data_IF_402837457728
#
_entry.id   IF_402837457728
#
_cell.length_a   1.000
_cell.length_b   1.000
_cell.length_c   1.000
_cell.angle_alpha   90.00
_cell.angle_beta   90.00
_cell.angle_gamma   90.00
#
_symmetry.space_group_name_H-M   'P 1'
#
loop_
_entity.id
_entity.type
_entity.pdbx_description
1 polymer ?
#
# COMPACT_ATOMS: atom_id res chain seq x y z
N UNK A 1 19.81 -11.89 8.51
CA UNK A 1 19.34 -12.98 7.41
C UNK A 1 20.13 -13.85 6.58
N UNK A 2 21.47 -12.65 6.58
CA UNK A 2 22.46 -14.10 5.64
C UNK A 2 22.97 -15.07 6.23
N UNK A 3 23.49 -14.71 7.60
CA UNK A 3 23.84 -15.96 8.33
C UNK A 3 23.24 -17.35 8.30
N UNK A 4 21.24 -16.64 8.55
CA UNK A 4 20.13 -18.12 8.77
C UNK A 4 20.56 -18.48 6.93
N UNK A 5 20.53 -17.74 6.04
CA UNK A 5 20.26 -18.36 4.73
C UNK A 5 21.57 -18.63 4.15
N UNK A 6 23.23 -18.71 4.75
CA UNK A 6 24.06 -18.56 4.04
C UNK A 6 24.43 -18.28 2.67
N UNK A 7 23.56 -17.27 2.53
CA UNK A 7 23.82 -16.61 1.18
C UNK A 7 23.92 -14.96 1.52
N UNK A 8 24.90 -14.82 0.47
CA UNK A 8 25.46 -12.91 0.60
C UNK A 8 24.40 -12.21 0.05
N UNK A 9 23.71 -11.51 0.38
CA UNK A 9 22.08 -10.56 0.00
C UNK A 9 22.95 -9.28 -1.06
N UNK A 10 22.51 -9.46 -1.59
CA UNK A 10 22.60 -8.06 -3.02
C UNK A 10 21.63 -6.99 -3.38
N UNK A 11 20.38 -7.94 -3.41
CA UNK A 11 18.80 -6.95 -4.23
C UNK A 11 18.29 -7.34 -3.00
N UNK A 12 17.07 -6.22 -3.05
CA UNK A 12 16.16 -6.40 -2.19
C UNK A 12 14.67 -5.31 -2.46
N UNK A 13 13.65 -6.13 -2.30
CA UNK A 13 12.55 -5.73 -2.74
C UNK A 13 11.95 -5.16 -1.28
N UNK A 14 11.49 -3.34 -2.03
CA UNK A 14 11.00 -2.95 -0.68
C UNK A 14 9.52 -2.37 -0.93
N UNK A 15 9.03 -2.29 0.20
CA UNK A 15 7.23 -1.88 0.22
C UNK A 15 7.62 -0.37 0.52
N UNK A 16 6.58 0.77 0.12
CA UNK A 16 6.91 1.94 0.85
C UNK A 16 5.04 1.80 1.64
N UNK A 17 4.97 2.44 2.79
CA UNK A 17 4.49 3.18 2.97
C UNK A 17 4.06 4.46 3.15
N UNK A 18 2.64 5.11 3.39
CA UNK A 18 3.39 6.74 3.67
C UNK A 18 2.05 7.25 3.79
N UNK A 19 2.06 8.70 5.52
CA UNK A 19 1.40 9.43 5.12
C UNK A 19 1.33 10.52 4.43
N UNK A 20 1.33 10.31 3.15
CA UNK A 20 1.84 11.38 2.05
C UNK A 20 1.70 10.50 0.74
N UNK A 21 0.82 9.27 0.65
CA UNK A 21 0.30 8.92 -0.51
C UNK A 21 -0.67 9.54 -0.94
N UNK A 22 -0.16 9.79 -2.27
CA UNK A 22 -1.56 10.77 -3.07
C UNK A 22 -2.02 9.66 -4.36
N UNK A 23 -3.26 9.46 -4.57
CA UNK A 23 -3.80 8.83 -5.77
C UNK A 23 -4.29 9.46 -6.84
N UNK A 24 -4.13 9.29 -7.79
CA UNK A 24 -4.47 9.74 -9.02
C UNK A 24 -5.58 8.64 -9.65
N UNK A 25 -6.76 9.18 -10.80
CA UNK A 25 -7.64 8.02 -11.31
C UNK A 25 -7.55 8.36 -13.07
N UNK A 26 -7.37 7.31 -13.38
CA UNK A 26 -7.15 7.75 -15.39
C UNK A 26 -7.95 6.91 -15.54
N UNK A 27 -8.55 7.49 -16.89
CA UNK A 27 -9.35 6.30 -17.93
C UNK A 27 -8.71 6.79 -19.26
N UNK A 28 -8.03 5.47 -19.90
CA UNK A 28 -7.39 5.96 -21.30
C UNK A 28 -8.32 4.84 -22.15
N UNK A 29 -8.11 5.00 -23.52
CA UNK A 29 -8.98 4.34 -24.63
C UNK A 29 -7.81 4.38 -26.30
N UNK A 30 -7.99 3.20 -26.82
CA UNK A 30 -7.24 3.38 -27.95
C UNK A 30 -8.26 3.02 -28.73
N UNK A 31 -8.41 3.36 -29.93
CA UNK A 31 -8.97 3.04 -31.03
C UNK A 31 -8.16 2.17 -31.99
N UNK A 32 -8.73 1.26 -32.98
CA UNK A 32 -8.37 0.68 -33.90
C UNK A 32 -9.17 0.79 -35.66
N UNK A 33 -8.63 1.24 -36.35
CA UNK A 33 -9.07 1.29 -37.87
C UNK A 33 -10.06 0.14 -37.89
N UNK A 34 -9.34 -0.81 -37.86
CA UNK A 34 -10.17 -2.24 -38.09
C UNK A 34 -10.12 -2.84 -36.74
N UNK A 35 -11.14 -4.05 -36.67
CA UNK A 35 -11.68 -5.45 -35.92
C UNK A 35 -9.89 -5.71 -35.39
N UNK A 36 -8.97 -5.66 -34.16
CA UNK A 36 -8.07 -6.07 -34.31
C UNK A 36 -8.05 -7.39 -33.22
N UNK A 37 -7.42 -8.08 -33.17
CA UNK A 37 -7.07 -8.71 -32.27
C UNK A 37 -6.15 -8.32 -30.93
N UNK A 38 -6.58 -8.19 -29.68
CA UNK A 38 -5.68 -7.56 -28.67
C UNK A 38 -4.58 -8.78 -28.07
N UNK A 39 -3.86 -7.97 -28.30
CA UNK A 39 -2.08 -8.77 -27.70
C UNK A 39 -1.67 -8.10 -26.73
N UNK A 40 -0.64 -8.55 -25.78
CA UNK A 40 -0.46 -7.96 -24.60
C UNK A 40 0.41 -6.48 -24.68
N UNK A 41 0.77 -6.28 -26.04
CA UNK A 41 1.26 -5.42 -26.68
C UNK A 41 0.62 -3.87 -26.08
N UNK A 42 -0.79 -4.62 -26.92
CA UNK A 42 -1.64 -3.17 -26.94
C UNK A 42 -2.13 -2.77 -25.63
N UNK A 43 -2.41 -3.78 -25.15
CA UNK A 43 -2.26 -3.54 -23.39
C UNK A 43 -1.23 -3.00 -22.12
N UNK A 44 -0.35 -3.29 -22.72
CA UNK A 44 1.14 -2.84 -22.41
C UNK A 44 1.04 -0.86 -22.98
N UNK A 45 0.74 -0.81 -23.63
CA UNK A 45 0.75 0.51 -24.89
C UNK A 45 -0.47 1.15 -24.10
N UNK A 46 -1.30 0.45 -23.67
CA UNK A 46 -2.80 1.54 -22.85
C UNK A 46 -2.23 1.51 -21.67
N UNK A 47 -1.97 0.64 -21.34
CA UNK A 47 -1.36 0.84 -19.74
C UNK A 47 -0.32 2.15 -19.59
N UNK A 48 0.48 2.04 -20.47
CA UNK A 48 1.54 3.13 -20.35
C UNK A 48 1.29 4.59 -20.49
N UNK A 49 -0.35 4.63 -21.59
CA UNK A 49 -0.80 5.86 -21.55
C UNK A 49 -1.39 6.52 -20.73
N UNK A 50 -2.36 5.06 -20.09
CA UNK A 50 -3.07 5.60 -18.86
C UNK A 50 -2.39 6.15 -18.02
N UNK A 51 -0.69 5.22 -17.40
CA UNK A 51 0.15 5.80 -16.16
C UNK A 51 0.62 7.73 -16.66
N UNK A 52 0.69 7.79 -17.96
CA UNK A 52 1.11 9.08 -18.38
C UNK A 52 -0.10 10.35 -18.05
N UNK A 53 -1.11 9.29 -18.60
CA UNK A 53 -2.36 10.44 -18.79
C UNK A 53 -2.71 11.05 -16.86
N UNK A 54 -2.51 9.81 -15.89
CA UNK A 54 -2.54 10.05 -14.44
C UNK A 54 -1.35 10.95 -14.10
N UNK A 55 -0.51 10.57 -14.45
CA UNK A 55 1.20 11.60 -14.08
C UNK A 55 0.30 13.09 -14.69
N UNK A 56 0.43 13.33 -15.56
CA UNK A 56 0.07 14.58 -16.37
C UNK A 56 -1.14 15.69 -15.53
N UNK A 57 -2.67 14.35 -15.00
CA UNK A 57 -3.22 15.06 -14.15
C UNK A 57 -2.88 15.58 -12.66
N UNK A 58 -2.07 14.64 -12.57
CA UNK A 58 -1.54 14.97 -10.96
C UNK A 58 -0.49 16.48 -10.91
N UNK A 59 0.52 15.95 -11.87
CA UNK A 59 1.23 17.37 -11.94
C UNK A 59 0.48 18.91 -11.62
N UNK A 60 -0.46 18.81 -12.90
CA UNK A 60 -1.30 20.38 -12.27
C UNK A 60 -1.29 20.61 -11.26
N UNK A 61 -2.01 20.04 -10.09
CA UNK A 61 -2.53 20.23 -9.00
C UNK A 61 -0.84 20.27 -8.26
N UNK A 62 0.39 20.38 -8.56
CA UNK A 62 1.65 20.24 -7.50
C UNK A 62 1.71 21.87 -7.45
N UNK A 63 2.41 21.91 -6.50
CA UNK A 63 3.02 23.35 -6.11
C UNK A 63 4.41 23.53 -7.01
N UNK A 64 5.29 24.45 -7.57
CA UNK A 64 6.30 24.63 -7.92
C UNK A 64 7.46 23.58 -7.27
N UNK A 65 8.02 23.41 -6.76
CA UNK A 65 8.69 22.62 -5.65
C UNK A 65 8.31 21.67 -4.98
N UNK A 66 7.21 21.21 -5.30
CA UNK A 66 6.56 19.44 -5.27
C UNK A 66 7.29 18.12 -5.76
N UNK A 67 7.67 17.75 -5.76
CA UNK A 67 8.29 16.40 -6.91
C UNK A 67 7.93 15.18 -6.04
N UNK A 68 6.85 14.44 -7.03
CA UNK A 68 6.32 13.11 -6.86
C UNK A 68 6.72 11.67 -7.71
N UNK A 69 7.05 10.89 -7.27
CA UNK A 69 7.20 9.92 -8.48
C UNK A 69 5.87 8.80 -8.00
N UNK A 70 5.70 8.51 -9.39
CA UNK A 70 4.77 7.15 -9.34
C UNK A 70 5.33 5.99 -9.32
N UNK A 71 5.03 5.22 -7.72
CA UNK A 71 5.18 3.86 -7.08
C UNK A 71 4.74 2.98 -7.48
N UNK A 72 3.29 2.67 -8.32
CA UNK A 72 2.81 2.02 -8.71
C UNK A 72 1.19 2.07 -9.09
N UNK A 73 0.87 1.25 -10.24
CA UNK A 73 -0.78 1.94 -10.82
C UNK A 73 -1.40 0.15 -10.79
N UNK A 74 -2.40 0.18 -10.74
CA UNK A 74 -3.79 -1.35 -10.55
C UNK A 74 -4.13 -0.74 -11.44
N UNK A 75 -4.67 -1.45 -12.60
CA UNK A 75 -6.22 -1.60 -13.40
C UNK A 75 -7.27 -1.92 -12.63
N UNK A 76 -7.98 -0.92 -12.44
CA UNK A 76 -9.34 -0.76 -11.49
C UNK A 76 -10.49 -1.87 -12.61
N UNK A 77 -10.38 -1.00 -14.23
CA UNK A 77 -11.39 -2.06 -15.04
C UNK A 77 -11.01 -2.10 -16.44
N UNK A 78 -11.41 -3.07 -17.31
CA UNK A 78 -11.05 -3.00 -18.61
C UNK A 78 -12.32 -2.62 -19.43
N UNK A 79 -12.62 -2.25 -20.16
CA UNK A 79 -13.48 -2.05 -21.67
C UNK A 79 -13.07 -2.24 -22.89
N UNK A 80 -14.30 -3.05 -23.67
CA UNK A 80 -13.85 -3.39 -25.21
C UNK A 80 -15.39 -3.17 -26.09
N UNK A 81 -15.08 -2.32 -26.50
CA UNK A 81 -16.45 -1.85 -27.49
C UNK A 81 -17.27 -1.19 -26.77
N UNK A 82 -16.59 -0.63 -25.37
CA UNK A 82 -17.70 0.07 -24.38
C UNK A 82 -18.44 -0.54 -23.59
N UNK A 83 -18.04 -2.23 -23.40
CA UNK A 83 -18.67 -3.05 -22.58
C UNK A 83 -17.39 -3.56 -21.20
N UNK A 84 -17.99 -3.46 -20.40
CA UNK A 84 -16.96 -3.98 -18.81
C UNK A 84 -16.41 -4.85 -19.67
N UNK A 85 -14.94 -5.27 -19.10
CA UNK A 85 -14.14 -6.85 -19.67
C UNK A 85 -13.30 -7.15 -18.45
N UNK A 86 -13.35 -8.45 -18.32
CA UNK A 86 -12.00 -8.87 -16.90
C UNK A 86 -11.14 -9.09 -17.89
N UNK A 87 -10.66 -9.35 -19.23
CA UNK A 87 -9.23 -9.41 -19.57
C UNK A 87 -9.49 -8.82 -21.40
N UNK A 88 -8.99 -8.24 -21.96
CA UNK A 88 -8.76 -8.08 -23.05
C UNK A 88 -7.89 -9.01 -24.05
N UNK A 89 -6.94 -9.79 -23.09
CA UNK A 89 -6.02 -10.35 -24.50
C UNK A 89 -6.91 -11.47 -24.95
N UNK A 90 -6.53 -11.22 -26.42
CA UNK A 90 -6.78 -12.58 -27.30
C UNK A 90 -8.41 -11.77 -27.96
N UNK A 91 -9.25 -11.15 -27.23
CA UNK A 91 -10.54 -10.67 -28.21
C UNK A 91 -10.02 -10.36 -29.05
N UNK A 92 -11.40 -9.96 -30.14
CA UNK A 92 -11.52 -8.85 -31.06
C UNK A 92 -12.04 -7.81 -30.83
N UNK A 93 -11.44 -6.43 -31.27
CA UNK A 93 -12.01 -5.34 -30.86
C UNK A 93 -11.68 -4.10 -31.66
N UNK A 94 -12.68 -3.41 -31.91
CA UNK A 94 -12.64 -1.88 -32.60
C UNK A 94 -11.92 -0.69 -31.28
N UNK A 95 -11.86 -0.84 -30.17
CA UNK A 95 -12.01 0.06 -29.57
C UNK A 95 -11.72 -1.17 -28.04
N UNK A 96 -10.51 -0.50 -27.24
CA UNK A 96 -10.25 -0.62 -25.60
C UNK A 96 -10.20 0.04 -24.92
N UNK A 97 -10.56 0.55 -23.88
CA UNK A 97 -9.96 1.18 -22.74
C UNK A 97 -9.94 0.64 -21.15
N UNK A 98 -9.51 1.07 -20.79
CA UNK A 98 -9.10 1.08 -18.86
C UNK A 98 -9.52 1.94 -17.93
N UNK A 99 -10.21 1.86 -17.43
CA UNK A 99 -9.84 2.85 -15.29
C UNK A 99 -8.55 2.28 -14.60
N UNK A 100 -7.46 2.78 -14.36
CA UNK A 100 -6.95 2.73 -13.47
C UNK A 100 -6.47 3.48 -12.89
N UNK A 101 -6.18 3.51 -11.46
CA UNK A 101 -5.49 4.01 -10.11
C UNK A 101 -4.11 4.12 -10.11
N UNK A 102 -3.41 5.47 -10.44
CA UNK A 102 -1.92 5.07 -10.12
C UNK A 102 -1.16 6.14 -8.76
N UNK A 103 -0.17 5.57 -8.20
CA UNK A 103 -0.16 6.23 -6.58
C UNK A 103 1.31 6.72 -6.90
N UNK A 104 1.51 8.02 -6.03
CA UNK A 104 2.37 8.86 -6.25
C UNK A 104 3.09 8.98 -4.55
N UNK A 105 4.49 8.95 -4.33
CA UNK A 105 5.45 9.42 -3.04
C UNK A 105 5.73 10.45 -3.52
N UNK A 106 6.01 11.45 -2.45
CA UNK A 106 6.77 12.55 -2.69
C UNK A 106 8.68 11.38 -2.58
N UNK A 107 9.15 12.80 -3.42
CA UNK A 107 10.59 11.93 -4.20
C UNK A 107 11.77 12.59 -2.47
N UNK A 108 11.18 13.07 -1.41
CA UNK A 108 12.39 12.84 -0.31
C UNK A 108 11.89 11.49 0.07
N UNK A 109 10.98 11.00 0.26
CA UNK A 109 10.25 9.41 0.93
C UNK A 109 11.03 8.81 -0.13
N UNK A 110 10.87 8.55 -1.10
CA UNK A 110 11.60 7.32 -1.89
C UNK A 110 12.76 7.38 -2.08
N UNK A 111 13.22 8.61 -2.33
CA UNK A 111 14.86 8.81 -2.51
C UNK A 111 15.52 8.25 -0.69
N UNK A 112 14.56 8.86 0.40
CA UNK A 112 15.41 8.26 1.93
C UNK A 112 15.18 6.57 2.02
N UNK A 113 14.61 5.83 0.93
CA UNK A 113 14.10 4.98 1.41
C UNK A 113 15.23 4.11 0.17
N UNK A 114 15.87 4.31 -1.03
CA UNK A 114 17.05 3.89 -1.70
C UNK A 114 18.11 4.58 -0.99
N UNK A 115 18.16 5.44 -0.20
CA UNK A 115 19.69 5.87 0.38
C UNK A 115 19.71 4.95 1.64
N UNK A 116 18.58 4.40 2.53
CA UNK A 116 18.72 3.61 3.42
C UNK A 116 19.25 2.03 3.08
N UNK A 117 18.70 1.78 2.37
CA UNK A 117 19.36 0.39 1.70
C UNK A 117 20.40 0.58 1.07
N UNK A 118 20.95 1.59 0.10
CA UNK A 118 22.59 1.76 -0.06
C UNK A 118 23.51 1.86 1.25
N UNK A 119 23.32 2.19 2.10
CA UNK A 119 23.66 2.27 3.37
C UNK A 119 23.84 1.35 3.81
N UNK A 120 23.25 0.33 3.45
CA UNK A 120 22.62 -0.63 4.00
C UNK A 120 24.06 -2.31 3.15
N UNK A 121 24.85 -1.71 1.95
CA UNK A 121 25.51 -1.99 0.86
C UNK A 121 24.90 -3.22 0.03
N UNK A 122 23.44 -2.46 -0.03
CA UNK A 122 22.02 -3.76 -0.70
C UNK A 122 21.71 -2.34 -1.76
N UNK A 123 21.02 -2.85 -2.95
CA UNK A 123 20.19 -2.52 -4.25
C UNK A 123 19.20 -2.68 -4.11
N UNK A 124 18.08 -1.80 -4.39
CA UNK A 124 16.23 -2.23 -4.87
C UNK A 124 16.67 -2.53 -6.19
N UNK A 125 15.78 -3.97 -5.90
CA UNK A 125 15.67 -4.70 -7.32
C UNK A 125 13.95 -3.76 -7.55
N UNK A 126 12.81 -3.95 -6.60
CA UNK A 126 11.69 -3.63 -6.88
C UNK A 126 10.97 -2.56 -5.72
N UNK A 127 10.80 -2.00 -6.22
CA UNK A 127 9.90 -0.81 -5.27
C UNK A 127 8.30 -1.09 -5.36
N UNK A 128 7.34 -1.68 -4.37
CA UNK A 128 5.83 -1.83 -4.52
C UNK A 128 5.22 -1.15 -3.56
N UNK A 129 3.87 -1.03 -3.03
CA UNK A 129 3.22 -0.33 -2.10
C UNK A 129 2.96 -1.52 -1.25
N UNK A 130 3.33 -1.12 0.19
CA UNK A 130 2.94 -1.69 1.57
C UNK A 130 1.35 -2.53 1.37
N UNK A 131 0.58 -1.96 0.90
CA UNK A 131 -0.88 -2.41 1.04
C UNK A 131 -0.78 -3.58 -0.28
N UNK A 132 -0.54 -3.55 -1.43
CA UNK A 132 0.06 -4.52 -2.60
C UNK A 132 0.45 -5.78 -2.01
N UNK A 133 2.02 -5.11 -0.93
CA UNK A 133 2.49 -6.41 -0.34
C UNK A 133 1.82 -7.31 0.44
N UNK A 134 0.89 -6.60 1.35
CA UNK A 134 -0.17 -7.00 2.58
C UNK A 134 -1.01 -7.71 1.55
N UNK A 135 -1.92 -7.74 0.94
CA UNK A 135 -2.70 -8.28 0.07
C UNK A 135 -2.19 -9.87 -0.36
N UNK A 136 -0.98 -9.74 -1.21
CA UNK A 136 -0.25 -11.09 -1.63
C UNK A 136 -0.03 -12.04 -0.94
N UNK A 137 0.44 -11.43 0.59
CA UNK A 137 0.79 -12.42 1.45
C UNK A 137 -0.69 -12.83 2.60
N UNK A 138 -1.14 -11.76 3.05
CA UNK A 138 -2.58 -11.78 4.10
C UNK A 138 -4.18 -12.61 3.38
N UNK A 139 -4.13 -11.96 2.00
CA UNK A 139 -5.16 -12.62 1.34
C UNK A 139 -5.10 -13.19 0.51
N UNK A 140 -5.30 -15.11 0.76
CA UNK A 140 -5.51 -16.27 -0.05
C UNK A 140 -6.18 -16.06 -1.78
N UNK A 141 -5.04 -16.45 -2.58
CA UNK A 141 -5.60 -16.11 -3.79
C UNK A 141 -6.85 -16.58 -4.69
N UNK A 142 -7.87 -16.69 -3.95
CA UNK A 142 -8.85 -17.65 -3.90
C UNK A 142 -10.34 -16.50 -3.64
N UNK A 143 -9.33 -15.48 -2.49
CA UNK A 143 -10.57 -14.75 -2.05
C UNK A 143 -9.93 -13.22 -2.98
N UNK A 144 -9.07 -13.22 -3.55
CA UNK A 144 -8.45 -12.19 -4.05
C UNK A 144 -9.50 -11.68 -5.35
N UNK A 145 -10.40 -12.09 -5.78
CA UNK A 145 -11.10 -11.35 -6.79
C UNK A 145 -12.73 -11.09 -5.74
N UNK A 146 -12.47 -11.29 -4.85
CA UNK A 146 -13.78 -10.70 -4.12
C UNK A 146 -13.37 -9.06 -4.00
N UNK A 147 -14.37 -8.41 -3.46
CA UNK A 147 -14.39 -6.77 -2.54
C UNK A 147 -13.93 -6.96 -0.91
N UNK A 148 -12.73 -6.67 -0.94
CA UNK A 148 -11.95 -6.65 0.23
C UNK A 148 -11.83 -5.60 0.97
N UNK A 149 -11.63 -5.06 2.53
CA UNK A 149 -11.45 -4.00 2.93
C UNK A 149 -9.70 -5.07 3.39
N UNK A 150 -8.62 -4.57 2.99
CA UNK A 150 -7.76 -4.89 4.35
C UNK A 150 -7.16 -3.79 5.19
N UNK A 151 -6.92 -4.02 6.34
CA UNK A 151 -6.83 -2.87 7.49
C UNK A 151 -5.84 -2.96 8.06
N UNK A 152 -4.00 -2.45 7.74
CA UNK A 152 -3.47 -2.86 8.41
C UNK A 152 -3.24 -1.99 9.76
N UNK A 153 -3.20 -2.58 10.99
CA UNK A 153 -3.09 -1.36 11.76
C UNK A 153 -1.42 -1.91 12.57
N UNK A 154 -1.00 -0.67 12.56
CA UNK A 154 0.62 -0.84 13.17
C UNK A 154 0.77 0.23 14.13
N UNK A 155 2.08 0.35 14.53
CA UNK A 155 1.97 1.25 15.71
C UNK A 155 1.46 2.85 15.96
N UNK A 156 2.22 3.59 15.04
CA UNK A 156 1.60 4.66 14.64
C UNK A 156 0.31 5.12 13.14
N UNK A 157 -0.03 4.17 12.36
CA UNK A 157 -0.63 4.69 11.15
C UNK A 157 -1.78 3.28 11.10
N UNK A 158 -2.76 3.74 10.49
CA UNK A 158 -3.45 2.42 10.03
C UNK A 158 -3.74 2.73 8.27
N UNK A 159 -3.43 1.93 7.82
CA UNK A 159 -3.16 1.45 6.25
C UNK A 159 -4.41 0.57 5.63
N UNK A 160 -5.55 1.25 5.13
CA UNK A 160 -6.78 0.55 4.64
C UNK A 160 -6.20 0.42 3.36
N UNK A 161 -6.53 -0.33 2.53
CA UNK A 161 -6.62 -1.06 0.78
C UNK A 161 -7.94 -1.85 1.06
N UNK A 162 -8.91 -0.95 -0.20
CA UNK A 162 -10.49 -1.63 -1.19
C UNK A 162 -10.18 -2.02 -2.31
N UNK A 163 -10.36 -3.58 -2.16
CA UNK A 163 -10.57 -4.32 -3.46
C UNK A 163 -11.75 -4.03 -3.96
N UNK A 164 -11.71 -4.43 -5.44
CA UNK A 164 -13.15 -4.58 -6.02
C UNK A 164 -12.89 -5.12 -6.90
N UNK A 165 -13.33 -6.22 -7.48
CA UNK A 165 -13.57 -7.07 -8.14
C UNK A 165 -12.27 -7.59 -8.69
N UNK A 166 -11.13 -7.72 -7.77
CA UNK A 166 -9.68 -8.19 -7.50
C UNK A 166 -8.76 -7.45 -8.02
N UNK A 167 -9.13 -6.02 -8.33
CA UNK A 167 -8.21 -4.40 -8.46
C UNK A 167 -8.49 -3.97 -7.17
N UNK A 168 -7.30 -3.10 -6.90
CA UNK A 168 -7.41 -2.31 -5.83
C UNK A 168 -7.73 -1.08 -6.53
N UNK A 169 -9.19 -0.26 -6.02
CA UNK A 169 -10.38 0.54 -5.83
C UNK A 169 -9.82 1.51 -5.28
N UNK A 170 -9.53 2.05 -4.05
CA UNK A 170 -8.94 2.98 -3.19
C UNK A 170 -7.79 2.37 -1.85
N UNK A 171 -7.18 3.76 -1.30
CA UNK A 171 -5.81 3.46 -0.58
C UNK A 171 -6.80 4.79 0.46
N UNK A 172 -6.34 4.46 1.36
CA UNK A 172 -6.53 5.30 3.09
C UNK A 172 -5.34 4.95 4.24
N UNK A 173 -5.19 6.11 4.57
CA UNK A 173 -4.21 6.06 5.77
C UNK A 173 -4.42 6.83 7.21
N UNK A 174 -4.79 6.34 8.07
CA UNK A 174 -5.44 7.12 9.01
C UNK A 174 -4.03 7.38 10.17
N UNK A 175 -3.50 8.59 10.92
CA UNK A 175 -2.66 8.76 11.79
C UNK A 175 -3.13 8.23 13.05
N UNK A 176 -3.71 6.73 13.41
CA UNK A 176 -4.26 6.56 14.65
C UNK A 176 -4.21 5.60 14.47
N UNK A 177 -3.16 4.37 15.52
CA UNK A 177 -2.90 3.09 15.68
C UNK A 177 -2.71 2.74 17.49
N UNK A 178 -1.87 1.71 17.02
CA UNK A 178 -1.92 0.99 18.63
C UNK A 178 -1.43 1.89 19.61
N UNK A 179 -0.50 2.80 19.38
CA UNK A 179 0.56 3.88 19.84
C UNK A 179 -0.82 4.45 20.51
N UNK A 180 -1.46 5.03 20.10
CA UNK A 180 -3.11 5.44 20.50
C UNK A 180 -3.73 4.80 22.31
N UNK A 181 -3.55 4.00 21.58
CA UNK A 181 -4.02 2.85 22.73
C UNK A 181 -3.02 2.88 24.00
N UNK A 182 -1.75 2.81 23.55
CA UNK A 182 -0.56 2.87 24.60
C UNK A 182 -0.74 3.97 25.52
N UNK A 183 -0.70 5.05 24.56
CA UNK A 183 -0.74 6.49 25.08
C UNK A 183 -1.93 6.44 26.37
N UNK A 184 -3.06 5.83 25.98
CA UNK A 184 -4.41 6.12 26.80
C UNK A 184 -4.24 5.39 27.92
N UNK A 185 -3.36 4.25 27.92
CA UNK A 185 -2.99 3.36 29.14
C UNK A 185 -2.29 3.65 30.07
N UNK A 186 -1.06 4.46 29.60
CA UNK A 186 0.10 5.50 30.41
C UNK A 186 -0.66 6.86 31.01
N UNK A 187 -1.65 7.16 30.12
CA UNK A 187 -2.45 8.24 30.47
C UNK A 187 -3.15 7.83 32.30
N UNK A 188 -4.17 6.63 32.25
CA UNK A 188 -5.17 5.74 33.09
C UNK A 188 -3.78 5.20 33.72
N UNK A 189 -2.89 4.23 33.73
CA UNK A 189 -2.53 3.54 34.66
C UNK A 189 -1.63 4.32 35.04
N UNK A 190 -0.67 6.00 35.01
CA UNK A 190 0.56 6.81 35.08
C UNK A 190 1.64 5.96 35.05
N UNK A 191 1.69 5.37 34.12
CA UNK A 191 2.82 4.80 33.74
C UNK A 191 3.95 5.11 32.88
N UNK A 192 4.88 4.99 32.34
CA UNK A 192 5.32 5.37 31.08
C UNK A 192 5.32 4.78 30.12
N UNK A 193 5.52 5.24 28.79
CA UNK A 193 5.05 4.37 27.47
C UNK A 193 5.41 2.97 27.26
N UNK A 194 6.80 2.77 27.75
CA UNK A 194 7.17 1.36 27.90
C UNK A 194 6.11 0.09 28.68
N UNK A 195 6.04 0.92 29.89
CA UNK A 195 5.35 -0.37 30.74
C UNK A 195 4.08 -0.19 30.39
N UNK A 196 3.39 0.93 29.81
CA UNK A 196 2.05 0.99 29.19
C UNK A 196 1.99 0.33 27.89
N UNK A 197 2.62 -0.25 27.16
CA UNK A 197 3.21 -1.11 26.08
C UNK A 197 2.81 -2.71 26.61
N UNK A 198 3.42 -3.20 27.69
CA UNK A 198 3.79 -4.21 28.51
C UNK A 198 2.49 -4.54 28.65
N UNK A 199 1.37 -3.68 29.45
CA UNK A 199 0.88 -4.12 29.81
C UNK A 199 -0.90 -4.16 28.97
N UNK A 200 -0.64 -3.33 28.06
CA UNK A 200 -1.28 -3.50 26.49
C UNK A 200 -1.19 -4.87 26.19
N UNK A 201 -0.19 -5.19 26.22
CA UNK A 201 0.26 -6.75 25.45
C UNK A 201 -0.10 -7.77 26.27
N UNK A 202 -0.15 -7.46 27.81
CA UNK A 202 -0.65 -8.51 28.57
C UNK A 202 -2.12 -8.34 28.66
N UNK A 203 -2.60 -7.67 29.20
CA UNK A 203 -4.08 -7.55 28.89
C UNK A 203 -4.65 -8.60 27.59
N UNK A 204 -4.04 -8.34 26.39
CA UNK A 204 -4.76 -8.82 25.22
C UNK A 204 -4.20 -10.39 25.57
N UNK A 205 -3.32 -11.25 25.79
CA UNK A 205 -2.70 -12.44 25.63
C UNK A 205 -3.03 -13.31 27.42
N UNK A 206 -3.02 -12.41 27.98
CA UNK A 206 -3.69 -12.99 29.31
C UNK A 206 -4.98 -12.61 29.85
N UNK A 207 -5.51 -11.58 29.71
CA UNK A 207 -6.90 -11.10 30.00
C UNK A 207 -6.82 -10.04 31.30
N UNK A 208 -5.30 -10.04 32.10
CA UNK A 208 -5.13 -9.31 32.85
C UNK A 208 -3.73 -8.85 32.99
N UNK A 209 -3.39 -7.57 33.12
CA UNK A 209 -2.11 -6.92 33.32
C UNK A 209 -1.54 -6.65 35.33
N UNK A 210 -0.40 -7.10 35.62
CA UNK A 210 0.06 -6.48 36.66
C UNK A 210 0.98 -5.39 36.32
N UNK A 211 0.98 -4.47 37.24
CA UNK A 211 2.12 -3.15 37.20
C UNK A 211 2.54 -2.40 38.34
N UNK A 212 3.33 -1.68 38.46
CA UNK A 212 3.70 -0.96 39.58
C UNK A 212 3.00 0.92 39.02
N UNK A 213 2.46 1.42 39.82
CA UNK A 213 2.15 2.85 39.55
C UNK A 213 3.18 3.53 39.52
N UNK A 214 3.57 4.95 39.56
CA UNK A 214 4.73 5.89 39.32
C UNK A 214 5.18 6.24 41.42
N UNK A 215 4.25 6.00 41.81
CA UNK A 215 4.76 5.54 43.50
C UNK A 215 4.90 4.12 43.44
N UNK A 216 5.35 2.97 42.62
CA UNK A 216 5.54 1.88 43.34
C UNK A 216 5.10 1.29 43.38
N UNK A 217 3.15 0.71 43.86
CA UNK A 217 2.40 0.04 44.52
C UNK A 217 1.93 -0.48 43.39
N UNK A 218 1.65 -1.78 43.87
CA UNK A 218 1.28 -2.85 42.98
C UNK A 218 -0.26 -2.84 42.33
N UNK A 219 -0.75 -2.84 40.90
CA UNK A 219 -1.50 -2.22 40.89
C UNK A 219 -2.15 -3.50 39.82
N UNK A 220 -3.26 -3.72 39.50
CA UNK A 220 -3.67 -4.73 38.01
C UNK A 220 -5.06 -4.41 37.33
N UNK A 221 -4.92 -4.18 36.13
CA UNK A 221 -5.88 -4.29 34.95
C UNK A 221 -6.20 -5.30 34.33
N UNK A 222 -7.90 -5.20 34.35
CA UNK A 222 -8.28 -6.35 33.25
C UNK A 222 -8.89 -5.65 32.16
N UNK A 223 -8.94 -6.90 30.85
CA UNK A 223 -9.59 -6.51 29.44
C UNK A 223 -10.90 -5.76 29.97
#
# INVERSE_FOLDING_TARGET
LEEKTKRKLKEVCIAAAGRVLRTEYAYVEKDFEVETTITDEHIYDLDGGGVEKAYAAFNKNLGPDEKFYCVGHSVIRYYMNGNVMTNLENHKAKQIGMDLIATFLPSDVVDGLYTAVEMADLTVANLTLEPIAAIEVAIPEKYRMLNIALVDVGAGTSDICITKDGSIAAYGMIPTAGDCLTEMIAQHCLVDFNVAEEIKRNVTENGVAEYEDIIGLPQSITK
#
